data_IF_457137981358
#
_entry.id   IF_457137981358
#
_cell.length_a   1.000
_cell.length_b   1.000
_cell.length_c   1.000
_cell.angle_alpha   90.00
_cell.angle_beta   90.00
_cell.angle_gamma   90.00
#
_symmetry.space_group_name_H-M   'P 1'
#
loop_
_entity.id
_entity.type
_entity.pdbx_description
1 polymer ?
#
# COMPACT_ATOMS: atom_id res chain seq x y z
N UNK A 1 11.92 7.62 27.24
CA UNK A 1 11.72 7.58 25.67
C UNK A 1 11.23 6.87 24.96
N UNK A 2 9.89 6.31 24.30
CA UNK A 2 9.22 5.28 23.27
C UNK A 2 10.39 5.24 22.26
N UNK A 3 11.06 3.99 21.39
CA UNK A 3 11.56 3.83 20.37
C UNK A 3 10.66 2.77 19.78
N UNK A 4 10.18 3.31 18.61
CA UNK A 4 9.37 2.46 17.23
C UNK A 4 9.60 2.51 16.06
N UNK A 5 9.73 1.01 15.75
CA UNK A 5 10.03 0.37 14.44
C UNK A 5 9.25 0.57 13.98
N UNK A 6 9.37 0.98 12.36
CA UNK A 6 8.72 1.47 11.70
C UNK A 6 8.80 1.22 9.95
N UNK A 7 8.13 0.59 8.89
CA UNK A 7 8.57 0.65 7.42
C UNK A 7 7.47 1.35 6.91
N UNK A 8 7.50 2.42 6.42
CA UNK A 8 6.85 3.54 5.67
C UNK A 8 7.49 3.30 4.20
N UNK A 9 7.53 2.63 3.79
CA UNK A 9 7.39 1.79 1.97
C UNK A 9 7.46 0.34 1.58
N UNK A 10 6.23 0.20 1.32
CA UNK A 10 5.93 -1.62 1.27
C UNK A 10 4.75 -1.48 0.48
N UNK A 11 5.04 -2.01 -0.35
CA UNK A 11 4.33 -2.72 -1.78
C UNK A 11 3.35 -4.09 -2.15
N UNK A 12 1.94 -3.93 -1.76
CA UNK A 12 1.22 -5.17 -1.84
C UNK A 12 1.24 -5.87 -3.16
N UNK A 13 0.54 -7.15 -3.42
CA UNK A 13 0.28 -7.60 -4.34
C UNK A 13 -0.52 -6.78 -5.28
N UNK A 14 -1.03 -5.96 -5.25
CA UNK A 14 -1.52 -4.79 -6.19
C UNK A 14 -0.75 -4.17 -7.09
N UNK A 15 0.42 -4.02 -6.51
CA UNK A 15 1.42 -3.05 -7.26
C UNK A 15 2.35 -4.23 -8.21
N UNK A 16 2.88 -3.89 -9.58
CA UNK A 16 3.48 -5.00 -10.40
C UNK A 16 4.80 -5.71 -9.78
N UNK A 17 5.37 -4.90 -9.04
CA UNK A 17 6.77 -5.27 -9.19
C UNK A 17 6.35 -5.80 -6.77
N UNK A 18 5.18 -5.85 -6.50
CA UNK A 18 4.74 -7.23 -5.83
C UNK A 18 4.25 -8.44 -5.70
N UNK A 19 5.18 -9.08 -4.82
CA UNK A 19 5.26 -10.55 -4.81
C UNK A 19 2.86 -10.97 -4.32
N UNK A 20 2.77 -11.68 -5.20
CA UNK A 20 1.37 -12.02 -5.16
C UNK A 20 0.89 -13.04 -3.53
N UNK A 21 1.99 -12.94 -2.87
CA UNK A 21 1.77 -13.67 -1.83
C UNK A 21 1.82 -11.96 -0.57
N UNK A 22 1.83 -10.99 -1.42
CA UNK A 22 2.34 -9.72 -0.47
C UNK A 22 0.92 -9.19 -0.27
N UNK A 23 -0.04 -9.88 0.42
CA UNK A 23 -2.16 -9.84 0.44
C UNK A 23 -1.43 -8.44 1.65
N UNK A 24 -2.68 -7.87 1.79
CA UNK A 24 -2.52 -7.12 2.99
C UNK A 24 -2.55 -7.74 4.50
N UNK A 25 -3.61 -8.63 4.84
CA UNK A 25 -3.10 -9.74 5.67
C UNK A 25 -1.92 -10.07 6.29
N UNK A 26 -0.84 -10.59 5.22
CA UNK A 26 0.49 -11.24 5.55
C UNK A 26 1.23 -9.90 5.41
N UNK A 27 1.39 -8.76 5.14
CA UNK A 27 1.90 -7.42 5.53
C UNK A 27 2.28 -7.37 6.84
N UNK A 28 0.45 -7.07 7.59
CA UNK A 28 0.52 -6.78 8.30
C UNK A 28 0.51 -7.93 9.45
N UNK A 29 0.73 -9.09 9.45
CA UNK A 29 1.10 -10.07 10.23
C UNK A 29 2.41 -10.62 10.37
N UNK A 30 3.33 -10.23 8.93
CA UNK A 30 5.01 -10.34 8.78
C UNK A 30 5.26 -9.24 9.41
N UNK A 31 4.78 -8.20 9.89
CA UNK A 31 5.02 -6.99 10.28
C UNK A 31 5.35 -6.92 11.71
N UNK A 32 4.36 -7.26 12.44
CA UNK A 32 3.55 -7.66 13.56
C UNK A 32 4.83 -8.93 13.93
N UNK A 33 5.23 -9.76 13.46
CA UNK A 33 6.13 -11.20 13.46
C UNK A 33 7.55 -10.61 14.23
N UNK A 34 8.05 -9.52 12.83
CA UNK A 34 8.98 -8.32 12.80
C UNK A 34 9.49 -7.43 14.13
N UNK A 35 7.96 -7.55 14.77
CA UNK A 35 8.46 -6.16 15.76
C UNK A 35 8.20 -4.87 15.36
N UNK A 36 7.67 -4.60 14.18
CA UNK A 36 7.28 -3.51 13.60
C UNK A 36 5.83 -2.97 14.06
N UNK A 37 6.00 -1.66 14.80
CA UNK A 37 4.94 -0.85 15.48
C UNK A 37 4.06 0.06 14.52
N UNK A 38 5.11 0.63 13.31
CA UNK A 38 3.96 1.21 12.54
C UNK A 38 4.22 0.49 11.06
N UNK A 39 3.50 0.43 9.97
CA UNK A 39 3.88 0.20 8.37
C UNK A 39 3.27 1.21 7.75
N UNK A 40 3.57 1.75 6.43
CA UNK A 40 2.51 2.12 5.79
C UNK A 40 2.53 1.69 4.06
N UNK A 41 1.54 1.30 4.22
CA UNK A 41 1.26 0.73 2.51
C UNK A 41 1.32 1.51 1.17
N UNK A 42 2.67 1.56 0.70
CA UNK A 42 2.39 2.46 -0.40
C UNK A 42 2.44 2.00 -1.76
N UNK A 43 1.66 1.68 -2.58
CA UNK A 43 1.09 0.72 -3.95
C UNK A 43 1.59 1.66 -4.59
N UNK A 44 2.22 1.02 -6.02
CA UNK A 44 2.22 2.35 -7.36
C UNK A 44 0.61 3.01 -7.58
N UNK A 45 0.50 4.35 -7.77
CA UNK A 45 0.00 4.54 -8.00
C UNK A 45 -2.07 3.95 -7.84
N UNK A 46 -1.80 3.53 -6.27
CA UNK A 46 -3.20 2.96 -5.89
C UNK A 46 -2.83 3.43 -4.36
N UNK A 47 -4.41 3.12 -3.68
CA UNK A 47 -4.46 3.36 -2.27
C UNK A 47 -5.61 2.01 -2.00
N UNK A 48 -5.99 1.47 -3.13
CA UNK A 48 -7.15 0.45 -3.32
C UNK A 48 -7.02 -0.71 -2.07
N UNK A 49 -5.81 -0.94 -1.28
CA UNK A 49 -5.74 -1.85 -0.96
C UNK A 49 -5.21 -1.58 0.74
N UNK A 50 -5.71 -0.05 0.49
CA UNK A 50 -5.77 0.52 1.86
C UNK A 50 -6.28 0.16 2.66
N UNK A 51 -7.54 0.23 2.61
CA UNK A 51 -8.72 -0.47 3.63
C UNK A 51 -8.47 -1.77 4.10
N UNK A 52 -8.41 -2.90 3.49
CA UNK A 52 -8.04 -4.00 3.78
C UNK A 52 -6.44 -4.12 4.82
N UNK A 53 -5.70 -3.15 4.18
CA UNK A 53 -4.38 -3.13 5.51
C UNK A 53 -4.57 -2.61 6.90
N UNK A 54 -5.14 -1.27 6.57
CA UNK A 54 -5.65 -0.94 7.47
C UNK A 54 -6.40 -1.87 8.84
N UNK A 55 -7.66 -2.58 8.18
CA UNK A 55 -8.18 -3.45 8.61
C UNK A 55 -7.50 -4.30 9.26
N UNK A 56 -6.27 -5.15 8.74
CA UNK A 56 -5.54 -6.45 8.76
C UNK A 56 -4.68 -5.52 10.13
N UNK A 57 -4.44 -4.33 9.88
CA UNK A 57 -2.98 -3.84 10.92
C UNK A 57 -4.02 -4.02 12.28
N UNK A 58 -4.92 -3.71 12.59
CA UNK A 58 -5.83 -3.25 13.44
C UNK A 58 -6.01 -4.55 14.51
N UNK A 59 -6.22 -5.99 13.47
CA UNK A 59 -6.36 -6.96 14.46
C UNK A 59 -4.99 -7.45 14.99
N UNK A 60 -3.45 -6.87 14.00
CA UNK A 60 -2.63 -7.52 14.78
C UNK A 60 -2.11 -6.39 15.46
N UNK A 61 -2.72 -5.29 16.25
CA UNK A 61 -2.35 -4.32 16.50
C UNK A 61 -1.25 -3.25 16.62
N UNK A 62 -0.68 -3.62 15.46
CA UNK A 62 0.36 -2.23 14.87
C UNK A 62 -0.70 -0.89 14.09
N UNK A 63 0.23 -0.40 13.91
CA UNK A 63 -0.43 0.97 13.27
C UNK A 63 -0.10 1.04 11.85
N UNK A 64 -1.13 0.77 11.19
CA UNK A 64 -1.30 0.96 9.89
C UNK A 64 -1.69 2.35 9.18
N UNK A 65 -0.63 2.81 8.13
CA UNK A 65 -0.72 4.08 7.60
C UNK A 65 -1.24 3.94 5.84
N UNK A 66 -2.10 4.85 5.46
CA UNK A 66 -2.62 4.70 4.56
C UNK A 66 -1.83 5.79 3.50
N UNK A 67 -1.16 5.04 2.53
CA UNK A 67 0.00 5.69 1.17
C UNK A 67 -0.59 5.36 -0.24
N UNK A 68 0.47 5.97 -0.63
CA UNK A 68 1.09 5.65 -2.35
C UNK A 68 2.27 6.17 -2.34
N UNK A 69 2.92 4.81 -3.35
CA UNK A 69 3.95 5.93 -4.36
C UNK A 69 3.49 5.69 -5.69
N UNK A 70 3.45 7.47 -5.60
CA UNK A 70 3.27 8.13 -7.16
C UNK A 70 4.44 8.08 -7.87
N UNK A 71 3.97 7.80 -8.50
CA UNK A 71 4.86 8.26 -10.08
C UNK A 71 4.67 8.46 -10.97
N UNK A 72 5.16 9.92 -11.58
CA UNK A 72 4.75 11.16 -12.23
C UNK A 72 5.24 10.51 -13.79
N UNK A 73 4.45 11.37 -15.04
CA UNK A 73 4.72 11.44 -16.23
C UNK A 73 6.89 11.41 -16.13
N UNK A 74 7.32 12.37 -15.48
CA UNK A 74 8.57 12.60 -15.90
C UNK A 74 9.52 11.53 -14.99
N UNK A 75 9.05 10.27 -14.83
CA UNK A 75 9.60 9.39 -13.80
C UNK A 75 10.14 9.73 -12.31
N UNK A 76 9.29 10.45 -11.67
CA UNK A 76 9.81 11.31 -10.14
C UNK A 76 8.81 10.04 -9.35
N UNK A 77 9.60 9.50 -8.25
CA UNK A 77 8.64 9.10 -7.64
C UNK A 77 8.33 9.58 -6.34
N UNK A 78 6.87 9.49 -6.13
CA UNK A 78 6.79 10.18 -4.26
C UNK A 78 6.24 9.53 -3.37
N UNK A 79 6.63 8.95 -2.32
CA UNK A 79 6.10 8.47 -1.34
C UNK A 79 4.92 9.76 -0.51
N UNK A 80 3.87 9.03 -1.10
CA UNK A 80 2.71 10.12 -0.16
C UNK A 80 2.04 8.95 1.10
N UNK A 81 2.21 9.61 2.00
CA UNK A 81 1.62 8.88 3.49
C UNK A 81 0.11 10.39 3.69
N UNK A 82 -0.76 9.50 4.22
CA UNK A 82 -2.19 10.21 4.43
C UNK A 82 -2.16 9.72 6.34
N UNK A 83 -2.79 10.83 6.76
CA UNK A 83 -3.81 10.93 8.29
C UNK A 83 -4.71 10.19 8.44
N UNK A 84 -5.72 9.88 7.84
CA UNK A 84 -6.83 9.64 7.59
C UNK A 84 -7.10 8.69 6.43
N UNK A 85 -7.83 7.50 6.38
CA UNK A 85 -8.11 6.59 4.82
C UNK A 85 -8.70 7.51 4.11
N UNK A 86 -10.08 8.70 4.51
CA UNK A 86 -10.76 8.65 3.09
C UNK A 86 -9.98 9.84 2.39
N UNK A 87 -9.07 10.23 3.06
CA UNK A 87 -7.75 11.21 2.27
C UNK A 87 -7.30 10.58 1.25
N UNK A 88 -6.33 9.51 1.63
CA UNK A 88 -5.62 8.58 0.15
C UNK A 88 -6.94 8.26 -0.52
N UNK A 89 -8.12 7.80 0.14
CA UNK A 89 -8.93 7.27 -1.08
C UNK A 89 -9.11 8.68 -1.92
N UNK A 90 -9.74 9.41 -1.40
CA UNK A 90 -9.78 10.49 -2.47
C UNK A 90 -8.46 10.85 -3.66
N UNK A 91 -7.48 10.83 -3.32
CA UNK A 91 -6.04 10.94 -3.57
C UNK A 91 -6.75 9.50 -4.70
N UNK A 92 -6.78 8.38 -3.94
CA UNK A 92 -6.71 7.63 -5.30
C UNK A 92 -7.65 7.36 -6.44
N UNK A 93 -9.18 8.58 -5.89
CA UNK A 93 -9.78 8.50 -7.13
C UNK A 93 -9.52 9.67 -8.16
N UNK A 94 -8.40 10.88 -7.15
CA UNK A 94 -7.86 11.43 -8.70
C UNK A 94 -6.94 11.04 -9.32
N UNK A 95 -6.03 10.22 -8.39
CA UNK A 95 -4.72 9.28 -9.17
C UNK A 95 -5.45 8.90 -10.83
N UNK A 96 -6.33 7.70 -9.99
CA UNK A 96 -6.73 6.78 -11.21
C UNK A 96 -7.95 7.39 -12.40
N UNK A 97 -8.38 8.54 -11.72
CA UNK A 97 -8.78 9.67 -12.97
C UNK A 97 -7.47 10.04 -14.46
N UNK A 98 -6.33 9.34 -13.95
CA UNK A 98 -5.63 10.31 -14.60
C UNK A 98 -4.54 9.45 -15.55
N UNK A 99 -4.53 7.66 -14.54
CA UNK A 99 -4.32 6.82 -14.90
C UNK A 99 -4.17 6.31 -16.89
N UNK A 100 -3.63 6.23 -17.52
CA UNK A 100 -3.96 5.52 -18.62
C UNK A 100 -4.63 3.52 -18.46
N UNK A 101 -5.43 3.36 -18.91
CA UNK A 101 -6.27 2.15 -18.31
C UNK A 101 -5.69 1.19 -19.33
N UNK A 102 -4.82 0.48 -19.02
CA UNK A 102 -5.01 -0.74 -19.87
C UNK A 102 -4.63 -2.15 -19.00
N UNK A 103 -5.78 -3.26 -19.57
CA UNK A 103 -6.06 -4.23 -18.86
C UNK A 103 -4.60 -4.62 -18.55
N UNK A 104 -4.61 -5.49 -17.35
CA UNK A 104 -3.43 -6.47 -16.82
C UNK A 104 -3.22 -7.68 -17.28
N UNK A 105 -1.97 -8.13 -17.19
CA UNK A 105 -0.96 -9.27 -18.05
C UNK A 105 -0.44 -9.99 -16.85
N UNK A 106 -1.70 -11.06 -15.67
CA UNK A 106 -1.30 -11.65 -14.95
C UNK A 106 0.52 -12.56 -14.99
N UNK A 107 0.38 -13.16 -16.35
CA UNK A 107 1.65 -13.37 -16.55
C UNK A 107 2.73 -12.25 -16.20
N UNK A 108 2.84 -11.60 -16.62
CA UNK A 108 3.67 -10.76 -16.90
C UNK A 108 4.20 -9.72 -15.38
N UNK A 109 2.95 -8.96 -15.09
CA UNK A 109 2.87 -7.83 -13.83
C UNK A 109 2.53 -8.73 -13.15
N UNK A 110 1.83 -10.10 -12.59
CA UNK A 110 1.30 -10.78 -11.42
C UNK A 110 -0.22 -9.92 -11.03
N UNK A 111 -1.17 -10.90 -10.51
CA UNK A 111 -2.36 -10.83 -10.52
C UNK A 111 -3.19 -9.24 -10.13
N UNK A 112 -2.31 -8.52 -9.33
CA UNK A 112 -2.48 -7.10 -9.00
C UNK A 112 -3.78 -6.96 -8.58
N UNK A 113 -4.24 -7.74 -7.22
CA UNK A 113 -5.49 -7.78 -6.44
C UNK A 113 -5.62 -7.14 -5.43
N UNK A 114 -6.99 -6.64 -5.46
CA UNK A 114 -7.60 -5.64 -4.52
C UNK A 114 -8.20 -6.37 -3.72
N UNK A 115 -8.04 -6.36 -2.55
CA UNK A 115 -8.46 -6.61 -1.34
C UNK A 115 -9.50 -6.10 -0.15
#
# INVERSE_FOLDING_TARGET
>A
MTELAYDLHIHSCLSPCGDDDMTPANIAGMAALKGLDAVALTDHNSCKNCPAFLAAAKEYGIIGIPGMELTTSEEVHAVCLFPELYQAMEFDRFVYSRLIKVKNRPEIFGKQQIY
#
